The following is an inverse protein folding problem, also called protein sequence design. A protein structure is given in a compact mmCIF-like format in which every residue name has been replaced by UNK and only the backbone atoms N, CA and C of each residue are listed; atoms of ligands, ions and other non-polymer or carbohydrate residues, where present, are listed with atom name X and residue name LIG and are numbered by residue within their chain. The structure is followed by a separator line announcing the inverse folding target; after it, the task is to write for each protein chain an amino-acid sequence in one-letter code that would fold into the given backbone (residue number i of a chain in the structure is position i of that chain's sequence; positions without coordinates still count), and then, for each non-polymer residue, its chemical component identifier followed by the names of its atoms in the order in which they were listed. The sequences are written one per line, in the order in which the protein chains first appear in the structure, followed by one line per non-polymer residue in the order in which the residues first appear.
data_IF_121352251897
#
_entry.id   IF_121352251897
#
_cell.length_a   1.000
_cell.length_b   1.000
_cell.length_c   1.000
_cell.angle_alpha   90.00
_cell.angle_beta   90.00
_cell.angle_gamma   90.00
#
_symmetry.space_group_name_H-M   'P 1'
#
loop_
_entity.id
_entity.type
_entity.pdbx_description
1 polymer ?
#
# COMPACT_ATOMS: atom_id res chain seq x y z
N UNK A 1 10.93 -8.85 -9.92
CA UNK A 1 11.15 -7.53 -10.87
C UNK A 1 11.69 -6.66 -9.81
N UNK A 2 12.93 -5.89 -9.72
CA UNK A 2 12.95 -4.55 -8.63
C UNK A 2 12.36 -3.77 -8.71
N UNK A 3 11.23 -3.16 -7.81
CA UNK A 3 10.23 -1.67 -8.22
C UNK A 3 10.77 -1.13 -7.33
N UNK A 4 10.58 0.49 -7.62
CA UNK A 4 11.04 1.72 -7.00
C UNK A 4 9.85 2.02 -6.23
N UNK A 5 9.64 1.50 -5.05
CA UNK A 5 8.94 2.35 -3.89
C UNK A 5 9.19 3.81 -3.44
N UNK A 6 8.38 4.66 -4.30
CA UNK A 6 8.26 5.88 -3.09
C UNK A 6 7.20 6.46 -2.04
N UNK A 7 7.66 7.15 -1.58
CA UNK A 7 7.00 7.90 -0.35
C UNK A 7 5.68 8.52 -0.97
N UNK A 8 4.33 8.34 -0.43
CA UNK A 8 2.95 8.87 -0.79
C UNK A 8 2.43 8.43 -2.21
N UNK A 9 2.84 7.23 -2.61
CA UNK A 9 2.94 6.39 -3.57
C UNK A 9 0.95 5.52 -2.72
N UNK A 10 0.38 4.79 -3.84
CA UNK A 10 -0.81 3.82 -3.45
C UNK A 10 -0.29 2.11 -3.59
N UNK A 11 -0.59 1.22 -3.20
CA UNK A 11 -0.77 -0.10 -3.13
C UNK A 11 -1.71 -0.83 -2.93
N UNK A 12 -2.50 -2.05 -3.67
CA UNK A 12 -3.32 -2.91 -2.99
C UNK A 12 -2.87 -3.86 -1.70
N UNK A 13 -3.08 -4.19 -0.91
CA UNK A 13 -2.85 -5.38 -0.15
C UNK A 13 -3.43 -6.46 -1.01
N UNK A 14 -2.96 -7.52 0.22
CA UNK A 14 -3.69 -9.32 -0.75
C UNK A 14 -4.84 -9.31 -0.90
N UNK A 15 -6.03 -8.29 0.55
CA UNK A 15 -7.10 -8.47 0.24
C UNK A 15 -7.74 -7.08 -0.61
N UNK A 16 -6.83 -6.46 -1.53
CA UNK A 16 -7.78 -5.36 -2.08
C UNK A 16 -7.74 -3.92 -1.10
N UNK A 17 -7.14 -4.08 -0.07
CA UNK A 17 -7.35 -2.70 0.52
C UNK A 17 -6.31 -1.24 0.31
N UNK A 18 -6.74 -0.34 0.65
CA UNK A 18 -5.47 0.78 -0.04
C UNK A 18 -4.61 0.74 1.32
N UNK A 19 -3.37 0.73 0.39
CA UNK A 19 -2.24 1.16 1.28
C UNK A 19 -1.74 2.48 0.88
N UNK A 20 -1.28 3.51 1.59
CA UNK A 20 -0.46 4.59 1.33
C UNK A 20 0.66 4.30 1.79
N UNK A 21 1.79 4.78 1.32
CA UNK A 21 3.41 4.61 1.19
C UNK A 21 3.74 5.64 1.97
N UNK A 22 4.38 5.42 3.74
CA UNK A 22 4.59 6.33 4.58
C UNK A 22 6.18 6.73 4.34
N UNK A 23 6.99 5.65 4.57
CA UNK A 23 8.59 5.50 4.23
C UNK A 23 8.68 4.11 3.59
N UNK A 24 9.94 4.28 2.82
CA UNK A 24 10.56 2.60 2.01
C UNK A 24 12.11 2.64 2.43
N UNK A 25 12.31 1.69 2.95
CA UNK A 25 13.61 1.50 3.02
C UNK A 25 14.69 0.53 2.36
N UNK A 26 15.66 -0.24 2.03
CA UNK A 26 16.06 -1.32 1.28
C UNK A 26 15.29 -2.70 1.51
N UNK A 27 15.28 -2.81 3.21
CA UNK A 27 14.67 -3.90 3.98
C UNK A 27 13.01 -4.04 4.27
N UNK A 28 12.45 -2.62 4.36
CA UNK A 28 11.19 -2.56 5.04
C UNK A 28 10.78 -1.12 4.34
N UNK A 29 9.18 -1.50 4.28
CA UNK A 29 8.44 -0.60 4.23
C UNK A 29 7.65 -0.65 5.10
N UNK A 30 6.63 1.02 5.68
CA UNK A 30 5.97 1.92 6.59
C UNK A 30 5.34 2.12 5.37
N UNK A 31 3.37 1.39 5.93
CA UNK A 31 2.46 2.31 5.17
C UNK A 31 1.39 2.35 6.30
N UNK A 32 0.39 3.13 5.91
CA UNK A 32 -0.93 3.57 6.50
C UNK A 32 -1.87 2.22 5.55
N UNK A 33 -2.96 1.41 6.33
CA UNK A 33 -3.73 0.92 6.20
C UNK A 33 -4.93 0.90 6.62
N UNK A 34 -6.33 1.58 6.30
CA UNK A 34 -7.36 2.10 7.29
C UNK A 34 -7.05 2.52 8.23
N UNK A 35 -6.12 3.39 8.85
CA UNK A 35 -5.85 4.55 9.50
C UNK A 35 -4.96 3.67 10.54
N UNK A 36 -4.12 2.83 10.38
CA UNK A 36 -3.16 2.06 11.11
C UNK A 36 -2.06 1.78 9.95
N UNK A 37 -0.62 2.17 11.12
CA UNK A 37 0.08 2.20 10.59
C UNK A 37 0.80 0.36 10.55
N UNK A 38 1.56 0.04 9.42
CA UNK A 38 1.88 -1.44 9.37
C UNK A 38 3.48 -1.32 8.42
N UNK A 39 4.27 -2.44 8.84
CA UNK A 39 5.37 -2.98 8.88
C UNK A 39 5.23 -3.99 7.69
N UNK A 40 5.95 -3.66 6.40
CA UNK A 40 5.86 -5.27 5.49
C UNK A 40 8.11 -5.59 5.15
N UNK A 41 8.38 -6.58 4.63
CA UNK A 41 9.56 -6.65 4.60
C UNK A 41 9.08 -5.94 2.67
N UNK A 42 10.73 -5.30 2.59
CA UNK A 42 10.61 -5.06 0.77
C UNK A 42 10.16 -6.15 -0.28
N UNK A 43 10.71 -7.75 0.47
CA UNK A 43 10.02 -8.83 -0.50
C UNK A 43 9.02 -9.01 -0.33
N UNK A 44 8.23 -9.16 0.86
CA UNK A 44 7.02 -9.66 1.04
C UNK A 44 6.55 -8.10 0.06
N UNK A 45 5.99 -7.34 0.10
CA UNK A 45 6.08 -6.12 -0.48
C UNK A 45 5.63 -6.06 -1.70
N UNK A 46 7.05 -6.90 -2.42
CA UNK A 46 7.23 -6.88 -3.77
C UNK A 46 6.27 -8.00 -4.45
N UNK A 47 5.97 -9.11 -3.75
CA UNK A 47 5.22 -9.87 -4.01
C UNK A 47 3.75 -10.11 -3.99
N UNK A 48 3.41 -9.25 -2.57
CA UNK A 48 2.08 -9.20 -2.61
C UNK A 48 1.08 -8.02 -2.67
N UNK A 49 1.99 -6.84 -3.34
CA UNK A 49 1.28 -5.48 -3.24
C UNK A 49 1.45 -4.95 -4.18
N UNK A 50 0.10 -5.02 -4.82
CA UNK A 50 -0.16 -4.32 -6.10
C UNK A 50 -0.20 -2.67 -6.59
N UNK A 51 0.37 -2.05 -7.57
CA UNK A 51 0.66 -0.65 -7.79
C UNK A 51 -1.34 -0.11 -7.46
N UNK A 52 -1.47 0.72 -7.28
CA UNK A 52 -2.31 1.55 -7.10
C UNK A 52 -2.69 3.10 -7.58
N UNK A 53 -3.68 3.43 -8.60
CA UNK A 53 -3.71 4.89 -8.31
C UNK A 53 -4.31 5.82 -7.16
N UNK A 54 -4.15 7.13 -6.98
CA UNK A 54 -4.82 7.88 -5.87
C UNK A 54 -6.37 7.45 -5.82
N UNK A 55 -6.85 7.91 -6.73
CA UNK A 55 -8.23 7.67 -7.65
C UNK A 55 -8.74 6.23 -7.77
N UNK A 56 -8.43 5.25 -7.75
CA UNK A 56 -8.52 4.10 -7.23
C UNK A 56 -8.61 3.96 -5.96
N UNK A 57 -7.66 3.64 -5.10
CA UNK A 57 -7.37 3.77 -3.84
C UNK A 57 -8.39 4.53 -2.90
N UNK A 58 -9.13 5.71 -3.39
CA UNK A 58 -9.65 6.81 -2.65
C UNK A 58 -11.14 5.74 -2.99
N UNK A 59 -11.73 5.47 -4.39
CA UNK A 59 -12.72 4.71 -4.39
C UNK A 59 -13.09 3.61 -3.74
N UNK A 60 -11.88 2.79 -3.77
CA UNK A 60 -12.36 1.02 -3.33
C UNK A 60 -12.13 1.70 -1.14
N UNK A 61 -11.54 2.93 -0.87
CA UNK A 61 -11.87 2.93 0.73
C UNK A 61 -13.17 3.53 0.66
N UNK A 62 -13.91 4.48 -0.07
CA UNK A 62 -15.34 4.70 -0.24
C UNK A 62 -16.58 3.52 -0.14
N UNK A 63 -16.08 2.60 -0.96
CA UNK A 63 -16.62 1.17 -0.91
C UNK A 63 -16.37 0.20 -0.13
N UNK A 64 -15.42 0.33 0.59
CA UNK A 64 -14.72 -0.18 2.58
C UNK A 64 -16.16 0.61 3.72
N UNK A 65 -16.08 1.86 3.16
CA UNK A 65 -16.29 3.04 4.49
C UNK A 65 -18.00 2.75 4.50
N UNK A 66 -18.77 2.25 3.20
CA UNK A 66 -19.96 2.02 3.11
C UNK A 66 -20.79 1.03 2.99
N UNK A 67 -19.58 -0.24 3.32
CA UNK A 67 -20.70 -1.82 3.56
C UNK A 67 -20.40 -2.32 4.60
#
# INVERSE_FOLDING_TARGET
MFRIIQPNTWHADPHGAPCKILRATHEVIHYIRNGRTCIASMGRFNQDFEPLTKAEAERIAEEIETA
#
